data_IF_148761154479
#
_entry.id   IF_148761154479
#
_cell.length_a   1.000
_cell.length_b   1.000
_cell.length_c   1.000
_cell.angle_alpha   90.00
_cell.angle_beta   90.00
_cell.angle_gamma   90.00
#
_symmetry.space_group_name_H-M   'P 1'
#
loop_
_entity.id
_entity.type
_entity.pdbx_description
1 polymer ?
#
# COMPACT_ATOMS: atom_id res chain seq x y z
N UNK A 1 18.73 -9.46 -4.31
CA UNK A 1 18.22 -10.27 -3.49
C UNK A 1 17.92 -11.63 -3.89
N UNK A 2 18.76 -12.83 -2.99
CA UNK A 2 18.15 -13.89 -2.78
C UNK A 2 17.27 -14.39 -2.40
N UNK A 3 16.34 -15.55 -3.13
CA UNK A 3 14.98 -15.94 -2.68
C UNK A 3 15.13 -16.49 -0.83
N UNK A 4 16.35 -16.76 -0.65
CA UNK A 4 16.70 -17.69 0.73
C UNK A 4 16.63 -15.89 1.51
N UNK A 5 17.29 -14.98 0.93
CA UNK A 5 17.33 -13.66 1.88
C UNK A 5 15.58 -13.22 2.22
N UNK A 6 14.85 -13.42 1.31
CA UNK A 6 13.62 -12.92 0.98
C UNK A 6 12.98 -13.94 2.37
N UNK A 7 12.91 -15.03 2.15
CA UNK A 7 12.26 -16.19 2.86
C UNK A 7 13.05 -15.96 4.40
N UNK A 8 14.46 -15.79 5.15
CA UNK A 8 14.68 -15.58 6.21
C UNK A 8 14.05 -14.01 6.57
N UNK A 9 13.90 -13.03 6.04
CA UNK A 9 13.48 -11.76 6.25
C UNK A 9 12.31 -12.27 6.64
N UNK A 10 11.22 -12.70 5.98
CA UNK A 10 10.28 -12.84 6.44
C UNK A 10 9.60 -13.58 7.52
N UNK A 11 10.64 -14.68 7.47
CA UNK A 11 10.53 -15.53 9.16
C UNK A 11 10.86 -14.26 10.36
N UNK A 12 12.29 -13.42 9.88
CA UNK A 12 12.50 -12.34 11.32
C UNK A 12 11.14 -11.61 11.63
N UNK A 13 10.57 -11.26 10.44
CA UNK A 13 9.52 -10.24 10.58
C UNK A 13 7.92 -11.34 11.50
N UNK A 14 8.39 -12.64 11.73
CA UNK A 14 7.16 -13.52 12.06
C UNK A 14 6.38 -14.02 11.21
N UNK A 15 6.28 -13.96 9.82
CA UNK A 15 5.76 -14.90 8.73
C UNK A 15 6.68 -16.30 7.96
N UNK A 16 5.80 -17.46 8.42
CA UNK A 16 6.62 -18.43 7.77
C UNK A 16 7.43 -18.42 6.45
N UNK A 17 6.22 -17.68 5.69
CA UNK A 17 6.85 -17.24 4.15
C UNK A 17 6.73 -15.93 4.06
N UNK A 18 7.49 -15.36 2.73
CA UNK A 18 7.39 -14.29 2.40
C UNK A 18 5.36 -13.99 1.62
N UNK A 19 4.71 -13.25 1.92
CA UNK A 19 3.45 -13.22 1.12
C UNK A 19 3.80 -12.64 -0.01
N UNK A 20 4.42 -12.09 -0.43
CA UNK A 20 4.35 -11.75 -2.24
C UNK A 20 4.91 -10.58 -2.88
N UNK A 21 4.73 -9.59 -3.71
CA UNK A 21 5.52 -8.89 -4.71
C UNK A 21 4.13 -8.04 -4.24
N UNK A 22 4.52 -6.69 -3.86
CA UNK A 22 3.84 -6.24 -2.93
C UNK A 22 4.33 -4.09 -4.12
N UNK A 23 2.71 -3.60 -4.68
CA UNK A 23 3.26 -2.45 -5.65
C UNK A 23 2.45 -1.60 -5.10
N UNK A 24 2.45 -0.74 -5.93
CA UNK A 24 1.21 0.52 -6.21
C UNK A 24 0.79 0.66 -7.72
N UNK A 25 -0.88 1.18 -7.65
CA UNK A 25 -1.39 1.57 -8.63
C UNK A 25 -2.11 3.03 -8.60
N UNK A 26 -2.31 3.60 -9.81
CA UNK A 26 -2.83 4.94 -9.41
C UNK A 26 -4.26 4.85 -9.02
N UNK A 27 -4.49 5.51 -7.69
CA UNK A 27 -5.98 5.47 -7.61
C UNK A 27 -7.24 6.22 -8.92
N UNK A 28 -7.89 5.05 -9.45
CA UNK A 28 -9.19 5.88 -10.53
C UNK A 28 -9.76 7.18 -10.48
N UNK A 29 -10.11 7.50 -9.31
CA UNK A 29 -11.27 8.69 -8.99
C UNK A 29 -10.03 9.66 -8.65
N UNK A 30 -8.75 9.86 -8.88
CA UNK A 30 -7.94 11.07 -8.94
C UNK A 30 -7.17 10.96 -10.57
N UNK A 31 -7.81 10.75 -11.55
CA UNK A 31 -7.34 10.48 -12.90
C UNK A 31 -7.92 12.18 -13.18
N UNK A 32 -6.80 12.61 -14.26
CA UNK A 32 -7.04 13.67 -14.16
C UNK A 32 -8.35 13.65 -15.21
N UNK A 33 -8.77 13.01 -16.06
CA UNK A 33 -9.55 13.19 -17.05
C UNK A 33 -10.49 11.40 -17.05
N UNK A 34 -11.37 10.81 -17.57
CA UNK A 34 -12.44 10.14 -17.88
C UNK A 34 -11.66 8.96 -18.75
N UNK A 35 -10.31 9.23 -19.56
CA UNK A 35 -9.74 8.41 -20.57
C UNK A 35 -8.42 7.68 -19.65
N UNK A 36 -7.76 8.49 -18.91
CA UNK A 36 -7.24 8.17 -17.79
C UNK A 36 -7.99 7.17 -16.96
N UNK A 37 -8.99 7.57 -16.57
CA UNK A 37 -9.55 6.57 -15.51
C UNK A 37 -9.75 5.39 -15.73
N UNK A 38 -10.65 5.24 -17.36
CA UNK A 38 -10.62 4.37 -17.47
C UNK A 38 -9.21 3.33 -17.99
N UNK A 39 -8.05 3.87 -18.22
CA UNK A 39 -6.95 2.94 -18.41
C UNK A 39 -6.76 2.42 -16.85
N UNK A 40 -6.88 3.63 -15.97
CA UNK A 40 -6.47 2.65 -14.28
C UNK A 40 -7.26 1.83 -13.88
N UNK A 41 -8.99 1.96 -14.77
CA UNK A 41 -9.88 1.19 -14.13
C UNK A 41 -9.66 -0.45 -15.20
N UNK A 42 -8.67 -0.43 -15.90
CA UNK A 42 -8.61 -1.77 -17.31
C UNK A 42 -7.39 -1.80 -16.12
N UNK A 43 -6.32 -1.58 -15.86
CA UNK A 43 -5.06 -1.75 -14.96
C UNK A 43 -5.46 -2.57 -13.91
N UNK A 44 -6.56 -2.30 -13.03
CA UNK A 44 -6.97 -2.92 -11.91
C UNK A 44 -7.53 -3.96 -12.07
N UNK A 45 -8.63 -4.08 -13.12
CA UNK A 45 -9.48 -5.40 -13.72
C UNK A 45 -7.99 -6.20 -14.18
N UNK A 46 -7.22 -6.47 -14.92
CA UNK A 46 -6.27 -7.26 -15.35
C UNK A 46 -5.54 -7.71 -14.10
N UNK A 47 -4.87 -6.57 -13.02
CA UNK A 47 -4.22 -7.25 -12.33
C UNK A 47 -5.06 -7.68 -11.26
N UNK A 48 -6.61 -8.03 -10.95
CA UNK A 48 -7.46 -8.87 -10.43
C UNK A 48 -7.68 -10.12 -11.38
N UNK A 49 -7.42 -10.27 -12.33
CA UNK A 49 -8.05 -11.36 -13.27
C UNK A 49 -6.04 -12.20 -13.42
N UNK A 50 -5.55 -11.99 -13.14
CA UNK A 50 -4.21 -12.19 -12.66
C UNK A 50 -4.13 -12.98 -11.41
N UNK A 51 -5.34 -12.75 -10.35
CA UNK A 51 -4.94 -12.85 -9.54
C UNK A 51 -4.41 -12.27 -8.12
N UNK A 52 -3.78 -11.25 -8.41
CA UNK A 52 -3.48 -10.01 -7.51
C UNK A 52 -4.95 -9.31 -6.58
N UNK A 53 -4.55 -9.54 -5.24
CA UNK A 53 -5.13 -8.65 -4.09
C UNK A 53 -5.30 -6.66 -4.77
N UNK A 54 -6.38 -6.39 -4.97
CA UNK A 54 -6.32 -4.87 -4.95
C UNK A 54 -6.82 -4.21 -3.46
N UNK A 55 -5.96 -3.44 -2.63
CA UNK A 55 -6.35 -2.91 -0.99
C UNK A 55 -7.08 -2.11 -1.63
N UNK A 56 -8.05 -1.11 -1.95
CA UNK A 56 -9.01 -0.80 -1.99
C UNK A 56 -9.59 0.16 -0.61
N UNK A 57 -9.09 -0.44 0.46
CA UNK A 57 -9.57 -0.38 1.76
C UNK A 57 -8.71 0.46 2.70
N UNK A 58 -7.62 0.72 1.85
CA UNK A 58 -6.60 1.59 2.70
C UNK A 58 -6.35 2.82 2.12
N UNK A 59 -6.27 3.76 3.28
CA UNK A 59 -6.23 5.07 2.55
C UNK A 59 -4.45 5.17 2.63
N UNK A 60 -4.01 4.93 1.67
CA UNK A 60 -2.00 5.23 1.42
C UNK A 60 -1.90 6.16 0.35
N UNK A 61 -1.25 6.94 0.57
CA UNK A 61 -0.31 8.14 -0.18
C UNK A 61 0.71 7.82 -0.29
N UNK A 62 1.21 8.15 -1.83
CA UNK A 62 2.66 8.59 -2.16
C UNK A 62 3.34 9.67 -1.38
N UNK A 63 4.60 9.16 -1.03
CA UNK A 63 5.17 10.51 -0.09
C UNK A 63 6.26 11.48 -1.32
N UNK A 64 6.14 12.52 -1.00
CA UNK A 64 6.62 13.72 -1.99
C UNK A 64 8.27 12.93 -1.89
N UNK A 65 8.86 12.76 -3.16
CA UNK A 65 10.50 12.71 -3.68
C UNK A 65 11.39 13.91 -3.70
N UNK A 66 12.04 14.47 -2.75
CA UNK A 66 12.71 15.94 -2.59
C UNK A 66 14.10 15.25 -2.67
N UNK A 67 14.70 15.81 -4.12
CA UNK A 67 16.31 15.04 -4.40
C UNK A 67 16.69 14.02 -3.94
N UNK A 68 14.97 12.82 -4.61
CA UNK A 68 15.82 11.40 -4.09
C UNK A 68 15.21 10.63 -2.94
N UNK A 69 14.94 11.62 -1.79
CA UNK A 69 14.63 11.40 -0.40
C UNK A 69 12.85 11.90 -0.30
N UNK A 70 12.23 10.69 0.38
CA UNK A 70 10.89 10.72 0.70
C UNK A 70 10.80 11.93 1.85
N UNK A 71 9.87 13.12 1.45
CA UNK A 71 9.48 13.80 2.93
C UNK A 71 8.17 13.17 3.21
N UNK A 72 9.07 13.14 4.46
CA UNK A 72 7.45 12.55 5.73
C UNK A 72 6.48 13.67 6.32
N UNK A 73 6.63 15.08 6.11
CA UNK A 73 6.18 15.88 6.13
C UNK A 73 4.98 16.34 4.56
N UNK A 74 3.78 15.76 5.53
CA UNK A 74 2.54 17.02 4.52
C UNK A 74 2.85 17.98 4.82
N UNK A 75 3.40 18.85 4.25
CA UNK A 75 4.07 20.21 4.59
C UNK A 75 2.80 21.14 4.46
N UNK A 76 2.42 21.57 5.64
CA UNK A 76 1.49 22.69 5.36
C UNK A 76 1.46 23.93 4.90
N UNK A 77 2.59 23.64 4.25
CA UNK A 77 2.62 25.24 3.17
C UNK A 77 3.41 24.70 1.72
N UNK A 78 3.11 23.49 1.42
CA UNK A 78 2.93 22.93 -0.14
C UNK A 78 1.95 23.36 -0.59
N UNK A 79 1.81 23.61 -1.90
CA UNK A 79 0.39 24.04 -2.57
C UNK A 79 -0.05 22.36 -3.22
N UNK A 80 0.97 21.39 -2.72
CA UNK A 80 0.90 19.78 -3.72
C UNK A 80 -0.14 19.06 -2.67
N UNK A 81 -1.41 18.25 -3.23
CA UNK A 81 -1.83 17.14 -2.40
C UNK A 81 -0.95 15.88 -2.14
N UNK A 82 -0.87 15.33 -1.49
CA UNK A 82 -0.42 14.10 -2.14
C UNK A 82 -1.25 12.78 -2.95
N UNK A 83 -0.38 12.26 -3.73
CA UNK A 83 -1.41 11.34 -4.61
C UNK A 83 -2.07 10.04 -3.90
N UNK A 84 -3.32 10.04 -3.34
CA UNK A 84 -3.54 9.14 -3.10
C UNK A 84 -3.73 7.72 -4.00
N UNK A 85 -2.90 6.18 -4.09
CA UNK A 85 -2.27 5.21 -4.46
C UNK A 85 -3.40 3.92 -3.96
N UNK A 86 -3.10 2.83 -4.78
CA UNK A 86 -3.95 1.77 -4.09
C UNK A 86 -3.29 0.98 -3.97
N UNK A 87 -2.95 -0.32 -3.18
CA UNK A 87 -1.26 -1.47 -2.83
C UNK A 87 -1.97 -2.47 -3.58
N UNK A 88 -1.43 -3.41 -4.07
CA UNK A 88 -1.44 -4.38 -4.38
C UNK A 88 -0.85 -5.72 -3.89
N UNK A 89 -0.94 -6.58 -4.22
CA UNK A 89 -0.69 -7.99 -4.13
C UNK A 89 -0.46 -8.92 -4.10
N UNK A 90 0.52 -9.38 -5.10
CA UNK A 90 0.63 -10.45 -5.95
C UNK A 90 0.88 -11.88 -5.09
N UNK A 91 0.28 -12.54 -4.79
CA UNK A 91 0.91 -13.45 -2.99
C UNK A 91 1.35 -14.92 -3.62
N UNK A 92 1.90 -15.46 -3.12
CA UNK A 92 2.94 -16.85 -3.63
C UNK A 92 1.56 -17.62 -2.83
N UNK A 93 1.18 -17.57 -2.13
CA UNK A 93 -0.11 -18.86 -1.68
C UNK A 93 -1.19 -17.91 -2.14
N UNK A 94 -2.33 -18.65 -2.37
CA UNK A 94 -3.45 -18.19 -2.33
C UNK A 94 -3.83 -17.55 -0.49
N UNK A 95 -4.91 -16.54 -0.80
CA UNK A 95 -4.95 -15.48 0.05
C UNK A 95 -6.32 -15.32 0.17
N UNK A 96 -7.42 -16.00 0.88
CA UNK A 96 -8.85 -15.54 0.17
C UNK A 96 -9.62 -14.27 0.74
N UNK A 97 -8.76 -13.20 1.74
CA UNK A 97 -9.31 -12.58 2.08
C UNK A 97 -7.99 -11.98 3.06
N UNK A 98 -7.64 -10.24 2.20
CA UNK A 98 -6.28 -9.10 3.40
C UNK A 98 -6.81 -9.09 4.81
N UNK A 99 -5.94 -9.54 5.69
CA UNK A 99 -5.89 -9.34 7.54
C UNK A 99 -5.71 -8.13 7.17
N UNK A 100 -6.50 -7.48 8.48
CA UNK A 100 -5.41 -5.44 9.08
C UNK A 100 -4.18 -5.64 8.92
N UNK A 101 -3.50 -6.96 9.48
CA UNK A 101 -2.09 -7.30 9.99
C UNK A 101 -1.40 -7.31 9.03
N UNK A 102 -2.15 -8.21 7.85
CA UNK A 102 -1.17 -8.48 6.52
C UNK A 102 -1.18 -6.38 5.84
N UNK A 103 -2.24 -5.62 5.98
CA UNK A 103 -2.34 -4.46 5.32
C UNK A 103 -1.42 -3.13 5.70
N UNK A 104 -1.69 -3.56 6.98
CA UNK A 104 -1.07 -2.44 8.01
C UNK A 104 0.74 -3.17 7.62
N UNK A 105 1.26 -4.49 7.84
CA UNK A 105 2.41 -5.34 7.50
C UNK A 105 3.03 -4.14 6.02
N UNK A 106 2.05 -4.39 4.79
CA UNK A 106 2.66 -4.23 3.30
C UNK A 106 2.25 -2.18 3.58
N UNK A 107 1.62 -1.82 3.70
CA UNK A 107 2.13 -0.41 3.96
C UNK A 107 3.09 0.22 4.88
N UNK A 108 3.34 -0.67 5.61
CA UNK A 108 4.74 -0.21 6.82
C UNK A 108 5.97 -0.83 5.82
N UNK A 109 5.94 -1.61 5.16
CA UNK A 109 7.08 -2.15 4.50
C UNK A 109 7.17 -1.42 3.41
N UNK A 110 6.15 -0.77 2.49
CA UNK A 110 6.50 0.57 1.37
C UNK A 110 6.95 1.33 2.50
N UNK A 111 6.08 2.14 2.91
CA UNK A 111 6.61 3.50 3.41
C UNK A 111 8.17 3.52 4.37
N UNK A 112 8.19 2.53 5.25
CA UNK A 112 9.54 2.94 5.93
C UNK A 112 10.31 1.95 5.34
N UNK A 113 10.45 0.67 4.70
CA UNK A 113 11.51 0.48 3.74
C UNK A 113 12.14 1.33 2.64
N UNK A 114 10.96 0.97 1.53
CA UNK A 114 11.31 1.39 0.60
C UNK A 114 11.24 3.20 0.56
N UNK A 115 10.80 3.64 1.22
CA UNK A 115 10.50 5.56 1.03
C UNK A 115 11.69 5.75 1.70
N UNK A 116 11.72 4.63 3.23
CA UNK A 116 12.62 5.39 4.08
C UNK A 116 11.94 7.14 5.31
N UNK A 117 10.74 6.30 5.53
CA UNK A 117 9.94 7.52 6.29
C UNK A 117 9.79 7.20 7.62
N UNK A 118 10.01 8.22 8.69
CA UNK A 118 9.98 7.74 9.84
C UNK A 118 8.53 7.07 10.17
N UNK A 119 8.40 6.45 11.27
CA UNK A 119 6.96 5.70 11.77
C UNK A 119 5.85 6.18 12.13
N UNK A 120 6.56 7.59 12.97
CA UNK A 120 5.48 8.98 13.06
C UNK A 120 5.40 9.66 12.12
N UNK A 121 5.61 9.44 10.65
CA UNK A 121 5.39 10.47 9.51
C UNK A 121 4.07 10.11 9.47
N UNK A 122 3.14 11.17 9.02
CA UNK A 122 1.94 11.24 8.21
C UNK A 122 1.25 10.59 7.50
N UNK A 123 2.44 9.87 6.51
CA UNK A 123 2.08 8.88 5.33
C UNK A 123 2.02 7.65 6.22
N UNK A 124 2.69 6.93 7.37
CA UNK A 124 2.79 5.71 7.97
C UNK A 124 1.00 6.35 8.93
N UNK A 125 0.93 6.94 9.75
CA UNK A 125 0.15 7.12 10.79
C UNK A 125 -1.34 6.99 9.68
N UNK A 126 -1.40 7.50 8.63
CA UNK A 126 -2.60 7.57 7.82
C UNK A 126 -2.84 6.52 7.55
N UNK A 127 -2.41 5.54 6.83
CA UNK A 127 -2.36 4.38 5.83
C UNK A 127 -2.89 3.23 7.42
N UNK A 128 -1.67 3.54 8.67
CA UNK A 128 -2.37 2.38 9.81
C UNK A 128 -3.27 2.39 10.53
N UNK A 129 -4.23 3.86 10.61
CA UNK A 129 -4.90 4.32 10.93
C UNK A 129 -6.26 4.15 9.84
N UNK A 130 -6.37 4.05 8.64
CA UNK A 130 -7.20 3.49 7.95
C UNK A 130 -7.60 1.81 7.98
N UNK A 131 -6.26 1.27 7.88
CA UNK A 131 -6.68 -0.33 8.21
C UNK A 131 -7.77 -0.74 9.63
N UNK A 132 -7.11 0.02 11.08
CA UNK A 132 -7.83 0.04 12.45
C UNK A 132 -9.36 0.76 12.16
N UNK A 133 -9.52 1.51 11.07
CA UNK A 133 -11.13 2.02 11.77
C UNK A 133 -11.69 0.83 10.85
N UNK A 134 -11.70 0.15 9.71
CA UNK A 134 -12.51 -1.14 9.31
C UNK A 134 -12.93 -2.09 9.98
N UNK A 135 -12.18 -2.70 11.04
CA UNK A 135 -12.70 -3.62 11.67
C UNK A 135 -13.61 -3.10 12.96
N UNK A 136 -13.79 -1.71 13.38
CA UNK A 136 -14.63 -1.36 14.14
C UNK A 136 -15.89 -1.29 13.50
N UNK A 137 -15.73 -0.62 12.42
CA UNK A 137 -17.26 -1.11 11.71
C UNK A 137 -18.27 -2.51 11.31
N UNK A 138 -17.37 -3.54 11.04
CA UNK A 138 -17.37 -5.32 11.37
C UNK A 138 -17.77 -5.84 11.86
N UNK A 139 -17.87 -5.45 12.93
CA UNK A 139 -18.30 -5.35 15.20
C UNK A 139 -19.49 -5.26 14.98
N UNK A 140 -19.92 -4.21 14.59
CA UNK A 140 -21.44 -3.88 14.72
C UNK A 140 -22.52 -3.60 13.69
N UNK A 141 -22.26 -4.59 12.70
CA UNK A 141 -23.56 -5.04 12.05
C UNK A 141 -23.91 -6.60 12.24
#
# INVERSE_FOLDING_TARGET
LSAQQIADDAKALGHPVPLGLCGELDHPDFAPDEQERQIRLTRIKTFRRWGNIILEDLDYFEPYMIQGRADGKTTEDSELEPDRMLLYLFPIQPITQPTPEMMAHLASGILLDNYRLDDDSWFVQKALASVNHQHTVQYNR
#
